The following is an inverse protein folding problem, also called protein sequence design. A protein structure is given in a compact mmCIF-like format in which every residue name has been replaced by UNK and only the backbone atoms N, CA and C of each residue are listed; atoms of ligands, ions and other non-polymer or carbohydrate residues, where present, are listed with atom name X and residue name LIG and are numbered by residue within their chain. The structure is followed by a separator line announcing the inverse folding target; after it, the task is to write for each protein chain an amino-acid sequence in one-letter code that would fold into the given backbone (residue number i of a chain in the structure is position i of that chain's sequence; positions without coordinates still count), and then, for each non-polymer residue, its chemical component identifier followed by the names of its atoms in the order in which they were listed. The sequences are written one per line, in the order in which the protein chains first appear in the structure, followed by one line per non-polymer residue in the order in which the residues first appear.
data_IF_294342804343
#
_entry.id   IF_294342804343
#
_cell.length_a   1.000
_cell.length_b   1.000
_cell.length_c   1.000
_cell.angle_alpha   90.00
_cell.angle_beta   90.00
_cell.angle_gamma   90.00
#
_symmetry.space_group_name_H-M   'P 1'
#
loop_
_entity.id
_entity.type
_entity.pdbx_description
1 polymer ?
#
# COMPACT_ATOMS: atom_id res chain seq x y z
N UNK A 1 -18.96 3.14 2.72
CA UNK A 1 -19.46 3.07 3.90
C UNK A 1 -18.05 2.21 4.45
N UNK A 2 -17.54 3.07 5.33
CA UNK A 2 -16.63 2.37 6.29
C UNK A 2 -16.81 1.35 7.08
N UNK A 3 -16.18 0.57 6.54
CA UNK A 3 -16.14 -1.26 7.23
C UNK A 3 -15.09 -1.64 8.97
N UNK A 4 -14.85 -0.15 9.13
CA UNK A 4 -13.46 -0.37 9.81
C UNK A 4 -14.02 -0.36 10.78
N UNK A 5 -13.40 -0.75 12.00
CA UNK A 5 -13.40 -1.57 13.22
C UNK A 5 -13.71 -0.25 14.06
N UNK A 6 -13.34 0.69 13.75
CA UNK A 6 -13.14 2.07 14.72
C UNK A 6 -14.51 3.13 14.19
N UNK A 7 -15.42 3.61 15.32
CA UNK A 7 -16.95 4.09 14.98
C UNK A 7 -16.69 5.33 14.68
N UNK A 8 -15.41 6.33 14.75
CA UNK A 8 -15.09 7.48 14.13
C UNK A 8 -13.79 6.88 12.55
N UNK A 9 -14.37 6.85 11.44
CA UNK A 9 -13.48 6.38 10.22
C UNK A 9 -14.34 7.58 9.06
N UNK A 10 -12.51 8.28 9.17
CA UNK A 10 -12.84 9.26 8.26
C UNK A 10 -12.23 8.97 6.97
N UNK A 11 -12.73 8.44 5.69
CA UNK A 11 -12.35 7.71 4.06
C UNK A 11 -12.28 8.87 3.37
N UNK A 12 -11.29 9.30 3.30
CA UNK A 12 -10.21 10.24 2.29
C UNK A 12 -9.15 9.58 1.16
N UNK A 13 -9.76 9.88 0.09
CA UNK A 13 -8.77 10.11 -0.96
C UNK A 13 -7.87 10.37 -0.76
N UNK A 14 -7.78 11.91 -0.18
CA UNK A 14 -6.56 12.98 0.20
C UNK A 14 -6.57 12.90 1.32
N UNK A 15 -5.38 12.59 1.99
CA UNK A 15 -5.79 13.02 3.76
C UNK A 15 -5.72 14.50 4.11
N UNK A 16 -6.36 14.52 4.79
CA UNK A 16 -6.42 16.08 5.01
C UNK A 16 -6.09 16.47 6.23
N UNK A 17 -5.12 17.28 6.48
CA UNK A 17 -4.83 18.15 7.58
C UNK A 17 -5.66 18.11 8.82
N UNK A 18 -7.02 18.12 8.88
CA UNK A 18 -8.08 17.64 9.94
C UNK A 18 -7.79 16.03 10.45
N UNK A 19 -7.20 15.67 10.15
CA UNK A 19 -7.17 13.80 10.45
C UNK A 19 -6.20 14.17 11.33
N UNK A 20 -5.19 14.69 11.31
CA UNK A 20 -4.10 15.27 12.61
C UNK A 20 -4.51 15.58 14.10
N UNK A 21 -5.46 15.58 14.23
CA UNK A 21 -6.08 15.78 15.68
C UNK A 21 -6.90 14.73 16.27
N UNK A 22 -6.15 13.31 15.41
CA UNK A 22 -6.63 12.35 16.22
C UNK A 22 -5.16 11.61 16.57
N UNK A 23 -5.51 11.30 17.71
CA UNK A 23 -4.63 10.15 18.68
C UNK A 23 -3.57 8.88 17.73
N UNK A 24 -5.17 8.59 17.76
CA UNK A 24 -4.45 6.86 16.61
C UNK A 24 -4.82 7.25 14.94
N UNK A 25 -3.85 7.20 13.98
CA UNK A 25 -4.21 7.04 12.53
C UNK A 25 -4.44 5.85 11.98
N UNK A 26 -4.60 5.61 11.26
CA UNK A 26 -4.66 4.33 10.10
C UNK A 26 -4.64 4.47 8.72
N UNK A 27 -2.87 4.41 8.30
CA UNK A 27 -3.16 5.25 7.27
C UNK A 27 -2.82 4.17 5.66
N UNK A 28 -3.84 4.43 4.96
CA UNK A 28 -3.46 3.37 3.43
C UNK A 28 -2.58 4.09 2.92
N UNK A 29 -1.66 3.41 2.03
CA UNK A 29 -1.01 3.92 1.05
C UNK A 29 -1.26 2.79 -0.59
N UNK A 30 -0.59 3.41 -1.41
CA UNK A 30 -0.03 2.49 -3.15
C UNK A 30 1.11 2.39 -3.11
N UNK A 31 1.70 1.44 -2.93
CA UNK A 31 3.12 1.33 -3.33
C UNK A 31 4.00 2.50 -4.98
N UNK A 32 4.38 3.05 -4.71
CA UNK A 32 5.18 3.79 -5.87
C UNK A 32 6.60 3.54 -5.72
N UNK A 33 7.23 3.41 -6.52
CA UNK A 33 8.93 2.84 -6.32
C UNK A 33 9.26 2.32 -5.27
N UNK A 34 8.64 1.28 -4.52
CA UNK A 34 9.29 0.74 -3.43
C UNK A 34 8.86 1.13 -2.26
N UNK A 35 7.95 2.16 -2.11
CA UNK A 35 7.81 2.92 -0.87
C UNK A 35 6.35 3.26 -1.03
N UNK A 36 5.50 4.29 -0.10
CA UNK A 36 4.29 4.63 -0.14
C UNK A 36 4.65 5.65 -1.50
N UNK A 37 2.90 6.06 -1.81
CA UNK A 37 3.31 7.44 -2.90
C UNK A 37 3.38 8.46 -2.05
N UNK A 38 3.77 9.64 -3.16
CA UNK A 38 4.00 11.25 -2.62
C UNK A 38 2.88 11.91 -1.87
N UNK A 39 1.57 11.77 -2.04
CA UNK A 39 0.64 12.06 -1.08
C UNK A 39 0.10 11.80 0.50
N UNK A 40 0.97 10.07 0.06
CA UNK A 40 0.65 9.78 1.63
C UNK A 40 2.10 9.74 2.16
N UNK A 41 3.32 10.31 1.59
CA UNK A 41 4.68 10.40 1.98
C UNK A 41 4.38 11.86 2.48
N UNK A 42 3.29 12.58 1.82
CA UNK A 42 3.61 13.98 2.25
C UNK A 42 2.57 14.41 3.65
N UNK A 43 1.85 13.50 3.89
CA UNK A 43 1.28 13.17 5.10
C UNK A 43 1.45 12.84 6.13
N UNK A 44 2.69 11.47 5.61
CA UNK A 44 3.22 11.06 7.25
C UNK A 44 4.21 11.62 7.73
N UNK A 45 5.12 12.30 6.98
CA UNK A 45 5.63 13.62 7.59
C UNK A 45 5.30 14.88 8.38
N UNK A 46 3.97 14.84 8.28
CA UNK A 46 3.81 15.96 8.93
C UNK A 46 3.40 15.34 10.72
N UNK A 47 3.07 13.79 10.78
CA UNK A 47 2.28 13.32 11.97
C UNK A 47 3.56 13.11 13.01
N UNK A 48 3.10 13.35 13.92
CA UNK A 48 3.80 13.96 15.27
C UNK A 48 3.12 12.75 16.85
N UNK A 49 3.90 12.07 17.98
CA UNK A 49 3.15 11.64 18.85
C UNK A 49 1.66 10.67 18.52
N UNK A 50 1.58 10.56 17.66
CA UNK A 50 0.40 9.09 17.12
C UNK A 50 0.66 7.90 17.30
N UNK A 51 -0.35 7.28 17.70
CA UNK A 51 -0.43 5.49 17.18
C UNK A 51 -0.55 5.67 15.77
N UNK A 52 -0.33 4.97 14.91
CA UNK A 52 0.21 4.30 13.62
C UNK A 52 -0.39 2.80 13.23
N UNK A 53 -1.44 2.74 12.63
CA UNK A 53 -1.56 1.69 11.74
C UNK A 53 -1.27 1.92 10.33
N UNK A 54 -0.01 1.32 9.97
CA UNK A 54 0.15 1.64 8.70
C UNK A 54 -0.02 0.36 7.31
N UNK A 55 -1.10 0.59 6.24
CA UNK A 55 -1.34 -0.74 5.79
C UNK A 55 -1.02 -0.21 4.26
N UNK A 56 -0.67 -0.95 2.99
CA UNK A 56 -0.26 -0.91 1.85
C UNK A 56 -0.64 -1.98 0.74
N UNK A 57 -1.14 -1.38 0.04
CA UNK A 57 -0.98 -2.67 -1.17
C UNK A 57 0.23 -2.44 -2.38
N UNK A 58 0.65 -3.64 -2.66
CA UNK A 58 1.37 -3.28 -3.86
C UNK A 58 1.43 -4.31 -5.33
N UNK A 59 1.88 -4.13 -6.21
CA UNK A 59 1.42 -4.78 -7.80
C UNK A 59 2.62 -5.69 -8.18
N UNK A 60 3.52 -5.22 -7.51
CA UNK A 60 4.88 -6.72 -8.47
C UNK A 60 4.80 -7.17 -7.42
N UNK A 61 4.07 -8.15 -6.74
CA UNK A 61 4.53 -8.90 -5.83
C UNK A 61 3.92 -9.33 -4.48
N UNK A 62 3.64 -10.34 -3.83
CA UNK A 62 3.20 -10.60 -2.66
C UNK A 62 4.33 -11.63 -1.85
N UNK A 63 5.76 -11.19 -2.17
CA UNK A 63 6.43 -11.79 -1.10
C UNK A 63 6.65 -10.97 0.34
N UNK A 64 6.83 -11.94 1.07
CA UNK A 64 6.68 -11.56 2.53
C UNK A 64 8.64 -10.05 2.67
N UNK A 65 9.65 -10.60 1.89
CA UNK A 65 10.33 -10.28 1.63
C UNK A 65 10.43 -8.50 1.19
N UNK A 66 9.32 -8.59 0.11
CA UNK A 66 8.83 -7.70 -0.65
C UNK A 66 8.38 -6.21 0.11
N UNK A 67 7.28 -6.76 0.72
CA UNK A 67 6.48 -6.05 1.76
C UNK A 67 7.50 -5.56 2.80
N UNK A 68 7.78 -6.19 3.83
CA UNK A 68 8.65 -5.56 4.16
C UNK A 68 9.82 -4.84 4.01
N UNK A 69 10.14 -4.80 2.79
CA UNK A 69 10.78 -3.15 2.03
C UNK A 69 10.53 -2.22 1.79
N UNK A 70 8.75 -2.49 1.46
CA UNK A 70 8.22 -1.45 1.34
C UNK A 70 7.89 -0.56 2.16
N UNK A 71 7.72 -1.18 3.22
CA UNK A 71 6.86 -1.23 4.50
C UNK A 71 8.05 -0.36 5.43
N UNK A 72 9.50 -0.82 5.53
CA UNK A 72 10.62 -0.04 5.90
C UNK A 72 10.95 1.23 5.10
N UNK A 73 11.16 1.23 3.72
CA UNK A 73 10.90 2.08 3.59
C UNK A 73 9.43 3.30 3.64
N UNK A 74 8.81 2.97 3.70
CA UNK A 74 7.76 3.84 3.94
C UNK A 74 7.82 4.32 5.79
N UNK A 75 8.11 3.64 6.47
CA UNK A 75 8.21 3.82 8.28
C UNK A 75 9.21 4.98 8.18
N UNK A 76 10.38 4.82 7.08
CA UNK A 76 11.51 6.16 7.12
C UNK A 76 10.98 7.43 7.32
N UNK A 77 9.41 7.60 6.62
CA UNK A 77 9.02 9.04 6.55
C UNK A 77 8.49 9.71 7.29
N UNK A 78 8.16 8.62 8.90
CA UNK A 78 7.27 8.88 10.10
C UNK A 78 8.34 9.00 10.81
N UNK A 79 8.01 10.37 11.76
CA UNK A 79 8.75 10.89 12.77
C UNK A 79 8.71 10.24 14.10
N UNK A 80 10.36 9.91 14.26
CA UNK A 80 10.29 9.00 15.83
C UNK A 80 9.32 8.97 16.95
N UNK A 81 8.73 10.09 16.86
CA UNK A 81 8.16 10.06 18.07
C UNK A 81 6.33 9.79 18.19
N UNK A 82 6.23 8.77 16.91
CA UNK A 82 5.28 8.32 16.18
C UNK A 82 5.32 6.70 16.81
N UNK A 83 4.38 5.86 17.43
CA UNK A 83 4.55 4.60 17.95
C UNK A 83 3.35 3.51 16.37
N UNK A 84 4.17 2.86 16.35
CA UNK A 84 3.54 2.13 15.45
C UNK A 84 3.10 0.72 15.85
N UNK A 85 1.60 0.76 15.76
CA UNK A 85 0.81 -0.79 16.48
C UNK A 85 1.12 -1.79 15.82
N UNK A 86 0.78 -1.54 14.53
CA UNK A 86 0.79 -2.67 13.71
C UNK A 86 1.04 -2.08 11.57
N UNK A 87 1.65 -3.34 11.10
CA UNK A 87 1.76 -2.87 9.60
C UNK A 87 0.98 -4.04 8.99
N UNK A 88 0.63 -4.13 7.67
CA UNK A 88 -0.02 -4.86 7.04
C UNK A 88 0.13 -4.52 5.44
N UNK A 89 0.38 -5.37 4.43
CA UNK A 89 0.58 -5.50 3.25
C UNK A 89 -0.22 -6.36 2.37
N UNK A 90 -0.63 -6.09 1.42
CA UNK A 90 -1.48 -7.34 0.49
C UNK A 90 -1.04 -6.85 -0.97
N UNK A 91 -1.14 -7.96 -1.82
CA UNK A 91 -1.36 -7.46 -3.30
C UNK A 91 -2.02 -6.59 -4.16
N UNK A 92 -2.24 -5.92 -4.95
CA UNK A 92 -3.21 -4.89 -5.57
C UNK A 92 -3.18 -4.87 -7.09
N UNK A 93 -4.14 -4.64 -7.44
CA UNK A 93 -4.40 -4.70 -8.94
C UNK A 93 -4.09 -3.51 -9.10
N UNK A 94 -3.20 -3.96 -10.53
CA UNK A 94 -2.75 -2.78 -10.88
C UNK A 94 -3.43 -1.79 -12.35
N UNK A 95 -3.41 -1.13 -13.02
CA UNK A 95 -4.22 -0.45 -14.29
C UNK A 95 -4.11 -1.38 -15.60
N UNK A 96 -4.79 -1.39 -16.74
CA UNK A 96 -5.00 -2.39 -17.24
C UNK A 96 -3.78 -1.87 -18.55
N UNK A 97 -3.63 -0.48 -18.50
CA UNK A 97 -2.63 0.33 -19.37
C UNK A 97 -1.13 -0.35 -18.71
N UNK A 98 -0.40 -1.11 -17.81
CA UNK A 98 0.37 -1.36 -17.43
C UNK A 98 0.69 -2.92 -18.30
N UNK A 99 -0.54 -3.25 -18.26
CA UNK A 99 -0.40 -4.94 -18.61
C UNK A 99 -0.31 -4.23 -20.53
N UNK A 100 -0.76 -3.75 -20.61
CA UNK A 100 -0.88 -3.20 -22.48
C UNK A 100 0.61 -2.74 -22.69
N UNK A 101 1.06 -2.42 -21.54
CA UNK A 101 2.70 -1.90 -21.71
C UNK A 101 3.58 -2.57 -21.82
N UNK A 102 3.43 -3.58 -21.32
CA UNK A 102 4.33 -5.07 -21.31
C UNK A 102 4.29 -5.92 -21.98
N UNK A 103 2.89 -5.60 -22.81
CA UNK A 103 2.90 -7.04 -24.07
C UNK A 103 3.38 -5.86 -25.37
N UNK A 104 3.41 -5.00 -25.26
CA UNK A 104 3.64 -3.98 -26.38
C UNK A 104 5.23 -4.43 -26.14
N UNK A 105 5.75 -4.05 -24.76
CA UNK A 105 7.21 -4.30 -24.92
C UNK A 105 7.99 -5.51 -25.26
N UNK A 106 7.22 -6.99 -25.32
CA UNK A 106 7.19 -7.85 -25.00
C UNK A 106 7.13 -8.27 -26.91
N UNK A 107 6.67 -7.50 -27.32
CA UNK A 107 6.41 -7.67 -28.70
C UNK A 107 7.91 -7.13 -29.75
N UNK A 108 8.20 -6.68 -29.47
CA UNK A 108 9.48 -5.65 -29.63
C UNK A 108 10.29 -7.13 -29.59
N UNK A 109 11.77 -7.10 -31.00
CA UNK A 109 12.37 -7.83 -31.01
C UNK A 109 13.68 -7.93 -29.84
N UNK A 110 13.82 -7.24 -29.67
CA UNK A 110 14.78 -6.82 -28.25
C UNK A 110 13.58 -6.44 -26.66
N UNK A 111 13.77 -7.53 -26.13
CA UNK A 111 13.32 -6.76 -24.48
C UNK A 111 13.55 -7.45 -23.11
N UNK A 112 13.65 -7.39 -22.27
CA UNK A 112 13.56 -7.54 -21.27
C UNK A 112 13.37 -9.21 -20.80
N UNK A 113 14.41 -9.91 -19.86
CA UNK A 113 14.25 -11.10 -20.10
C UNK A 113 13.04 -11.73 -19.28
N UNK A 114 12.78 -10.86 -18.55
CA UNK A 114 11.81 -11.50 -16.96
C UNK A 114 10.12 -10.73 -17.70
N UNK A 115 10.05 -10.01 -18.76
CA UNK A 115 8.74 -9.25 -19.03
C UNK A 115 7.55 -10.42 -19.10
N UNK A 116 7.56 -11.82 -19.34
CA UNK A 116 6.69 -13.09 -19.18
C UNK A 116 6.23 -12.86 -17.81
N UNK A 117 7.32 -13.40 -16.62
CA UNK A 117 7.34 -13.19 -15.52
C UNK A 117 5.96 -11.87 -14.87
N UNK A 118 6.57 -10.56 -15.20
CA UNK A 118 5.68 -9.31 -15.04
C UNK A 118 4.43 -9.73 -15.60
N UNK A 119 4.04 -9.91 -16.38
CA UNK A 119 2.74 -9.91 -17.41
C UNK A 119 1.93 -10.85 -16.21
N UNK A 120 2.53 -12.10 -15.92
CA UNK A 120 1.87 -13.17 -15.02
C UNK A 120 1.86 -12.81 -13.53
N UNK A 121 2.51 -11.91 -13.00
CA UNK A 121 2.42 -11.14 -11.61
C UNK A 121 1.29 -10.32 -12.17
N UNK A 122 1.04 -9.28 -13.11
CA UNK A 122 -0.24 -8.90 -13.12
C UNK A 122 -0.87 -9.30 -13.27
N UNK A 123 -1.16 -10.46 -13.73
CA UNK A 123 -2.52 -11.51 -13.74
C UNK A 123 -2.88 -11.65 -12.42
N UNK A 124 -2.17 -12.58 -11.55
CA UNK A 124 -2.00 -13.03 -10.04
C UNK A 124 -2.17 -11.96 -9.37
N UNK A 125 -2.21 -10.61 -9.51
CA UNK A 125 -2.20 -9.37 -9.17
C UNK A 125 -4.09 -8.94 -8.99
N UNK A 126 -4.14 -9.41 -10.35
CA UNK A 126 -5.71 -8.35 -10.72
C UNK A 126 -7.09 -9.18 -9.88
N UNK A 127 -6.86 -10.33 -9.47
CA UNK A 127 -8.13 -10.26 -8.71
C UNK A 127 -7.54 -9.72 -6.98
N UNK A 128 -6.39 -9.15 -6.76
CA UNK A 128 -6.11 -8.69 -5.53
C UNK A 128 -6.62 -6.60 -5.04
N UNK A 129 -7.27 -6.59 -3.98
CA UNK A 129 -7.21 -7.18 -3.13
C UNK A 129 -8.28 -7.56 -3.17
N UNK A 130 -8.57 -9.52 -2.78
CA UNK A 130 -9.88 -10.09 -2.52
C UNK A 130 -10.33 -10.21 -0.97
N UNK A 131 -11.23 -10.81 -0.87
CA UNK A 131 -11.80 -10.74 0.16
C UNK A 131 -10.92 -11.69 1.88
N UNK A 132 -10.03 -12.12 1.04
CA UNK A 132 -9.26 -12.72 2.11
C UNK A 132 -8.20 -11.78 2.89
N UNK A 133 -7.68 -10.96 1.95
CA UNK A 133 -6.95 -9.94 1.98
C UNK A 133 -7.42 -8.77 2.92
N UNK A 134 -9.01 -8.65 2.98
CA UNK A 134 -9.55 -7.46 3.21
C UNK A 134 -10.05 -7.88 4.80
N UNK A 135 -10.17 -9.23 5.08
CA UNK A 135 -10.34 -10.10 6.55
C UNK A 135 -8.73 -10.00 7.07
N UNK A 136 -8.36 -10.34 6.72
CA UNK A 136 -6.55 -10.00 7.27
C UNK A 136 -6.10 -8.52 7.67
N UNK A 137 -6.80 -7.37 6.74
CA UNK A 137 -6.37 -6.44 7.05
C UNK A 137 -7.08 -5.61 8.42
N UNK A 138 -8.67 -6.40 8.66
CA UNK A 138 -9.25 -6.09 9.51
C UNK A 138 -9.01 -6.32 10.97
N UNK A 139 -8.62 -7.46 10.92
CA UNK A 139 -7.41 -8.51 12.01
C UNK A 139 -6.43 -7.49 12.49
N UNK A 140 -5.83 -7.01 11.66
CA UNK A 140 -4.51 -5.88 11.75
C UNK A 140 -4.73 -5.39 12.61
N UNK A 141 -5.99 -4.06 12.02
CA UNK A 141 -6.43 -3.00 12.58
C UNK A 141 -7.28 -3.19 13.70
N UNK A 142 -7.72 -4.05 14.16
CA UNK A 142 -8.38 -4.50 15.47
C UNK A 142 -6.76 -4.82 16.62
N UNK A 143 -5.61 -4.28 16.38
CA UNK A 143 -4.90 -4.87 17.40
C UNK A 143 -4.27 -3.23 17.98
#
# INVERSE_FOLDING_TARGET
MCDWPQTDCFYLEIPADAALSAERLDVGFWTDKGACDDTAAAFLVKMQGKEVFLFGAAGFGGEAAYFEKILKNTLHKLNSSNTIVCTHMCQGKMPMSVRERYEKMLSAPIHAPNLEGMIENFDKAFSHPDETDLIELKNAASK
#
